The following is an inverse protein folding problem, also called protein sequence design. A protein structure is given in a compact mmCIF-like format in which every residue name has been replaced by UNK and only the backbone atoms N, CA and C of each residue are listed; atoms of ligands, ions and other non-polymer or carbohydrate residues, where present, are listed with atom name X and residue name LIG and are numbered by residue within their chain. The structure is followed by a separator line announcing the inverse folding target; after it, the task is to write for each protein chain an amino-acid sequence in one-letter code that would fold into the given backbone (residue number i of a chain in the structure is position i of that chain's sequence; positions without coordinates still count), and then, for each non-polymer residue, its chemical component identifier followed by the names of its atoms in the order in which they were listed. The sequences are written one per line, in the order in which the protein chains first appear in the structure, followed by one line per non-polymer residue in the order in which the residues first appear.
data_IF_230223047214
#
_entry.id   IF_230223047214
#
_cell.length_a   1.000
_cell.length_b   1.000
_cell.length_c   1.000
_cell.angle_alpha   90.00
_cell.angle_beta   90.00
_cell.angle_gamma   90.00
#
_symmetry.space_group_name_H-M   'P 1'
#
loop_
_entity.id
_entity.type
_entity.pdbx_description
1 polymer ?
#
# COMPACT_ATOMS: atom_id res chain seq x y z
N UNK A 1 80.31 5.22 14.98
CA UNK A 1 80.39 6.32 14.03
C UNK A 1 79.32 7.45 14.14
N UNK A 2 79.34 8.27 15.51
CA UNK A 2 78.54 9.79 15.11
C UNK A 2 78.98 10.37 14.31
N UNK A 3 78.49 11.70 13.54
CA UNK A 3 77.94 12.36 14.46
C UNK A 3 76.44 13.44 13.73
N UNK A 4 75.75 14.11 15.11
CA UNK A 4 75.20 15.48 14.82
C UNK A 4 74.62 16.21 13.76
N UNK A 5 73.07 16.71 13.88
CA UNK A 5 73.12 18.49 13.86
C UNK A 5 72.18 18.76 14.51
N UNK A 6 72.02 19.96 15.88
CA UNK A 6 70.88 20.35 16.34
C UNK A 6 70.91 21.84 15.39
N UNK A 7 70.00 22.93 15.96
CA UNK A 7 68.70 22.98 16.48
C UNK A 7 68.56 24.31 15.19
N UNK A 8 67.00 24.73 15.19
CA UNK A 8 66.59 26.17 15.27
C UNK A 8 65.40 26.35 15.95
N UNK A 9 65.31 27.46 16.79
CA UNK A 9 64.83 28.47 18.03
C UNK A 9 64.05 29.22 16.93
N UNK A 10 62.77 29.44 17.69
CA UNK A 10 62.62 31.51 17.73
C UNK A 10 60.84 31.50 17.09
N UNK A 11 59.43 31.81 17.53
CA UNK A 11 60.01 32.71 18.95
C UNK A 11 58.38 32.65 19.56
N UNK A 12 58.69 32.89 20.89
CA UNK A 12 57.39 33.43 21.82
C UNK A 12 57.04 34.24 21.23
N UNK A 13 55.38 34.90 21.56
CA UNK A 13 55.34 35.84 22.10
C UNK A 13 53.80 35.68 22.26
N UNK A 14 53.33 36.32 23.94
CA UNK A 14 52.59 36.47 23.98
C UNK A 14 51.08 36.50 24.67
N UNK A 15 50.67 35.43 25.18
CA UNK A 15 49.59 35.89 26.26
C UNK A 15 49.25 37.09 26.19
N UNK A 16 47.51 37.70 25.80
CA UNK A 16 46.85 38.33 26.52
C UNK A 16 45.68 38.17 26.52
N UNK A 17 45.60 37.65 27.89
CA UNK A 17 43.87 37.61 28.84
C UNK A 17 43.67 39.01 29.01
N UNK A 18 42.36 39.27 28.34
CA UNK A 18 41.82 40.47 29.34
C UNK A 18 40.30 40.50 29.03
N UNK A 19 39.53 40.16 29.87
CA UNK A 19 37.87 40.35 30.23
C UNK A 19 36.62 40.39 30.00
N UNK A 20 36.01 39.25 29.89
CA UNK A 20 34.71 39.90 30.14
C UNK A 20 33.57 40.52 29.22
N UNK A 21 32.71 40.00 28.87
CA UNK A 21 31.11 39.69 29.96
C UNK A 21 30.20 39.65 28.79
N UNK A 22 29.50 38.33 29.42
CA UNK A 22 28.29 38.44 29.30
C UNK A 22 27.47 38.90 28.12
N UNK A 23 26.74 38.38 27.12
CA UNK A 23 25.57 39.35 26.77
C UNK A 23 24.34 38.15 26.22
N UNK A 24 23.87 37.53 27.03
CA UNK A 24 22.83 36.89 26.92
C UNK A 24 22.39 37.26 25.73
N UNK A 25 22.30 37.40 24.57
CA UNK A 25 20.95 37.38 22.96
C UNK A 25 20.46 36.01 22.94
N UNK A 26 19.81 35.23 23.16
CA UNK A 26 18.34 35.38 22.90
C UNK A 26 17.66 34.98 21.67
N UNK A 27 19.33 34.30 21.10
CA UNK A 27 18.61 33.26 19.88
C UNK A 27 18.13 31.88 20.72
N UNK A 28 16.50 31.96 21.30
CA UNK A 28 15.93 30.55 21.36
C UNK A 28 15.64 30.61 19.81
N UNK A 29 16.36 29.49 18.99
CA UNK A 29 16.30 29.03 18.25
C UNK A 29 15.01 28.33 18.21
N UNK A 30 13.78 28.36 17.84
CA UNK A 30 12.45 27.75 18.30
C UNK A 30 12.70 26.70 17.19
N UNK A 31 13.21 25.38 17.92
CA UNK A 31 13.62 24.22 17.19
C UNK A 31 12.21 23.69 16.83
N UNK A 32 11.64 24.07 15.60
CA UNK A 32 10.42 23.58 14.93
C UNK A 32 10.84 22.48 14.81
N UNK A 33 10.21 21.36 15.96
CA UNK A 33 9.93 20.41 15.97
C UNK A 33 9.05 19.96 14.80
N UNK A 34 9.38 20.10 13.35
CA UNK A 34 8.68 19.50 12.40
C UNK A 34 8.68 17.64 12.62
N UNK A 35 7.51 17.68 12.96
CA UNK A 35 7.17 16.22 13.80
C UNK A 35 7.39 15.69 12.16
N UNK A 36 7.39 13.98 11.97
CA UNK A 36 7.56 13.88 10.39
C UNK A 36 6.31 13.41 10.51
N UNK A 37 5.80 14.04 9.83
CA UNK A 37 3.98 13.84 9.23
C UNK A 37 4.21 11.83 9.05
N UNK A 38 3.68 11.14 9.87
CA UNK A 38 3.23 9.98 9.27
C UNK A 38 2.99 10.14 7.75
N UNK A 39 2.91 9.84 7.04
CA UNK A 39 2.46 9.57 5.87
C UNK A 39 1.28 9.07 5.95
N UNK A 40 0.71 10.01 5.77
CA UNK A 40 -1.30 9.53 5.91
C UNK A 40 -1.25 9.29 4.58
N UNK A 41 -1.11 7.42 4.72
CA UNK A 41 -1.96 6.77 3.99
C UNK A 41 -3.02 6.17 3.98
N UNK A 42 -3.86 7.30 3.30
CA UNK A 42 -4.84 7.32 3.19
C UNK A 42 -5.42 5.94 2.49
N UNK A 43 -6.20 5.00 2.62
CA UNK A 43 -6.56 3.42 1.87
C UNK A 43 -7.55 4.33 1.25
N UNK A 44 -6.96 4.05 -0.25
CA UNK A 44 -7.95 4.47 -1.35
C UNK A 44 -8.92 4.01 -1.58
N UNK A 45 -9.62 4.02 -2.61
CA UNK A 45 -10.81 3.42 -3.17
C UNK A 45 -10.22 3.78 -4.69
N UNK A 46 -9.96 2.31 -5.46
CA UNK A 46 -9.22 2.17 -6.53
C UNK A 46 -9.98 1.66 -7.83
N UNK A 47 -10.21 2.25 -8.84
CA UNK A 47 -11.37 1.78 -9.63
C UNK A 47 -10.49 1.03 -11.05
N UNK A 48 -10.77 -0.59 -11.52
CA UNK A 48 -10.28 -0.90 -12.40
C UNK A 48 -11.22 -0.24 -13.64
N UNK A 49 -10.48 0.14 -14.41
CA UNK A 49 -10.70 0.57 -16.27
C UNK A 49 -10.39 -0.44 -17.08
N UNK A 50 -8.90 -1.28 -16.59
CA UNK A 50 -8.33 -2.13 -17.89
C UNK A 50 -7.65 -1.06 -18.91
N UNK A 51 -7.40 0.15 -19.02
CA UNK A 51 -6.93 0.83 -19.96
C UNK A 51 -5.66 0.85 -20.51
N UNK A 52 -5.10 -0.33 -19.67
CA UNK A 52 -3.85 -0.80 -20.08
C UNK A 52 -3.21 -1.27 -21.29
N UNK A 53 -1.96 -1.97 -21.43
CA UNK A 53 -1.75 -2.61 -22.87
C UNK A 53 -2.06 -4.16 -22.10
N UNK A 54 -1.69 -4.22 -21.27
CA UNK A 54 -1.38 -5.71 -20.61
C UNK A 54 -2.83 -5.70 -19.63
N UNK A 55 -3.35 -6.84 -18.66
CA UNK A 55 -4.76 -7.05 -17.89
C UNK A 55 -3.73 -7.17 -16.38
N UNK A 56 -2.68 -6.31 -16.12
CA UNK A 56 -2.25 -6.80 -14.81
C UNK A 56 -2.27 -6.38 -13.84
N UNK A 57 -2.41 -5.87 -12.92
CA UNK A 57 -2.88 -5.20 -11.57
C UNK A 57 -1.84 -4.32 -11.15
N UNK A 58 -0.82 -4.60 -11.48
CA UNK A 58 0.11 -3.62 -11.18
C UNK A 58 0.85 -2.58 -12.25
N UNK A 59 0.12 -2.52 -13.45
CA UNK A 59 0.14 -1.85 -14.74
C UNK A 59 -0.65 -0.38 -14.11
N UNK A 60 -0.24 0.39 -13.88
CA UNK A 60 -1.05 2.14 -13.94
C UNK A 60 -1.81 2.09 -14.41
N UNK A 61 -1.78 2.09 -15.86
CA UNK A 61 -2.79 2.78 -16.77
C UNK A 61 -3.82 1.86 -16.61
N UNK A 62 -4.49 0.29 -16.10
CA UNK A 62 -5.15 -0.25 -16.06
C UNK A 62 -6.27 -0.14 -14.84
N UNK A 63 -6.01 1.34 -13.81
CA UNK A 63 -6.77 1.79 -13.20
C UNK A 63 -7.39 3.23 -13.57
N UNK A 64 -8.14 3.72 -13.15
CA UNK A 64 -9.10 4.73 -13.43
C UNK A 64 -8.63 6.17 -13.08
N UNK A 65 -7.11 6.55 -12.79
CA UNK A 65 -6.41 7.49 -12.50
C UNK A 65 -4.92 7.37 -12.75
N UNK A 66 -4.53 6.30 -13.39
CA UNK A 66 -2.86 5.86 -14.04
C UNK A 66 -2.10 5.35 -13.33
N UNK A 67 -3.16 5.03 -11.74
CA UNK A 67 -2.03 4.85 -10.70
C UNK A 67 -2.59 3.14 -9.91
N UNK A 68 -1.52 2.73 -9.90
CA UNK A 68 -1.86 0.94 -9.45
C UNK A 68 -2.19 1.51 -8.22
N UNK A 69 -3.01 0.20 -7.30
CA UNK A 69 -3.13 0.31 -5.90
C UNK A 69 -1.91 -0.20 -4.98
N UNK A 70 -1.76 0.42 -4.22
CA UNK A 70 -1.03 -0.25 -2.85
C UNK A 70 -1.76 -0.74 -1.91
N UNK A 71 -0.77 -1.19 -0.89
CA UNK A 71 -1.33 -2.04 0.43
C UNK A 71 -2.28 -1.36 1.18
N UNK A 72 -3.39 -2.34 1.32
CA UNK A 72 -4.64 -1.51 2.15
C UNK A 72 -5.74 -1.43 1.48
N UNK A 73 -5.76 -0.54 0.07
CA UNK A 73 -6.43 -0.28 -0.82
C UNK A 73 -7.70 -0.59 -1.01
N UNK A 74 -8.93 -0.36 -1.05
CA UNK A 74 -10.42 -0.76 -1.36
C UNK A 74 -10.07 -1.09 -3.07
N UNK A 75 -10.91 -2.30 -3.70
CA UNK A 75 -10.56 -2.77 -5.42
C UNK A 75 -12.20 -2.11 -5.58
N UNK A 76 -12.44 -1.63 -7.07
CA UNK A 76 -13.66 -1.47 -7.76
C UNK A 76 -13.86 -1.84 -8.77
N UNK A 77 -14.30 -2.76 -9.24
CA UNK A 77 -14.39 -3.59 -10.93
C UNK A 77 -15.92 -3.07 -11.46
N UNK A 78 -15.80 -2.15 -11.72
CA UNK A 78 -17.16 -1.61 -12.67
C UNK A 78 -18.11 -2.25 -13.76
N UNK A 79 -18.64 -1.76 -13.94
CA UNK A 79 -19.96 -2.51 -15.33
C UNK A 79 -18.64 -2.23 -16.28
N UNK A 80 -17.87 -0.70 -16.19
CA UNK A 80 -17.52 -0.05 -17.73
C UNK A 80 -15.62 -1.12 -17.79
N UNK A 81 -15.33 -1.97 -16.83
CA UNK A 81 -13.70 -2.15 -17.07
C UNK A 81 -14.10 -2.95 -18.49
N UNK A 82 -12.49 -2.59 -19.40
CA UNK A 82 -12.41 -2.96 -20.57
C UNK A 82 -11.92 -4.73 -20.74
N UNK A 83 -11.00 -4.63 -19.27
CA UNK A 83 -10.52 -5.49 -19.37
C UNK A 83 -10.76 -6.74 -18.18
N UNK A 84 -12.13 -7.52 -18.47
CA UNK A 84 -12.64 -7.97 -17.86
C UNK A 84 -11.91 -9.70 -17.12
N UNK A 85 -11.27 -10.13 -17.93
CA UNK A 85 -10.04 -11.15 -17.68
C UNK A 85 -9.16 -10.30 -17.15
N UNK A 86 -8.80 -10.64 -16.08
CA UNK A 86 -7.22 -9.58 -15.41
C UNK A 86 -6.77 -10.49 -14.43
N UNK A 87 -5.33 -10.01 -13.94
CA UNK A 87 -4.19 -11.05 -13.23
C UNK A 87 -3.74 -10.13 -12.26
N UNK A 88 -4.29 -10.17 -10.80
CA UNK A 88 -3.13 -9.82 -9.58
C UNK A 88 -2.31 -10.42 -9.85
N UNK A 89 -0.90 -9.69 -10.52
CA UNK A 89 0.71 -10.26 -10.53
C UNK A 89 1.34 -9.07 -9.28
N UNK A 90 0.76 -8.76 -8.06
CA UNK A 90 1.12 -8.09 -7.19
C UNK A 90 2.08 -9.43 -6.46
N UNK A 91 2.93 -9.03 -6.01
CA UNK A 91 3.73 -10.10 -4.64
C UNK A 91 2.60 -10.97 -3.68
N UNK A 92 2.88 -12.68 -3.89
CA UNK A 92 2.17 -13.16 -2.95
C UNK A 92 1.68 -12.31 -1.66
N UNK A 93 1.18 -12.68 -0.66
CA UNK A 93 0.03 -11.95 0.28
C UNK A 93 0.38 -10.72 0.52
N UNK A 94 0.10 -9.38 -0.74
CA UNK A 94 0.02 -8.28 -0.76
C UNK A 94 -1.16 -8.00 -0.21
N UNK A 95 -1.46 -6.54 0.56
CA UNK A 95 -3.00 -6.64 1.43
C UNK A 95 -3.30 -5.79 0.35
N UNK A 96 -4.77 -5.67 0.46
CA UNK A 96 -5.89 -5.64 0.08
C UNK A 96 -7.43 -4.97 1.22
N UNK A 97 -7.89 -4.55 1.21
CA UNK A 97 -9.46 -3.89 2.51
C UNK A 97 -9.88 -4.80 1.68
N UNK A 98 -11.50 -4.00 0.95
CA UNK A 98 -12.28 -4.53 0.42
C UNK A 98 -12.50 -4.69 -1.01
N UNK A 99 -13.28 -5.92 -1.63
CA UNK A 99 -13.38 -5.32 -2.87
C UNK A 99 -14.97 -5.60 -3.19
N UNK A 100 -15.40 -5.01 -4.36
CA UNK A 100 -16.42 -4.39 -4.94
C UNK A 100 -16.56 -4.54 -6.47
N UNK A 101 -16.54 -5.64 -6.48
CA UNK A 101 -17.51 -6.35 -8.39
C UNK A 101 -19.14 -5.31 -8.52
N UNK A 102 -18.92 -4.78 -9.62
CA UNK A 102 -20.73 -3.92 -9.53
C UNK A 102 -20.58 -4.08 -11.21
N UNK A 103 -19.56 -4.65 -11.98
CA UNK A 103 -20.06 -5.53 -13.33
C UNK A 103 -20.28 -6.87 -13.59
N UNK A 104 -20.56 -7.43 -14.48
CA UNK A 104 -20.83 -8.74 -14.61
C UNK A 104 -19.25 -9.65 -15.40
N UNK A 105 -19.40 -10.70 -15.53
CA UNK A 105 -18.66 -11.47 -15.90
C UNK A 105 -17.21 -11.25 -15.74
N UNK A 106 -16.72 -11.07 -14.98
CA UNK A 106 -15.33 -10.65 -14.36
C UNK A 106 -14.80 -11.77 -13.95
N UNK A 107 -13.70 -12.18 -14.61
CA UNK A 107 -12.37 -13.11 -14.04
C UNK A 107 -11.27 -12.94 -13.63
N UNK A 108 -10.77 -13.01 -12.05
CA UNK A 108 -9.99 -12.30 -11.63
C UNK A 108 -9.04 -13.84 -11.13
N UNK A 109 -7.80 -14.00 -11.83
CA UNK A 109 -6.87 -14.85 -11.54
C UNK A 109 -5.32 -14.29 -10.46
N UNK A 110 -4.53 -14.83 -10.76
CA UNK A 110 -3.32 -14.43 -10.54
C UNK A 110 -2.72 -15.06 -8.56
N UNK A 111 -1.57 -13.89 -8.12
CA UNK A 111 -1.23 -14.64 -6.81
C UNK A 111 -2.02 -14.27 -5.71
N UNK A 112 -1.79 -15.24 -4.61
CA UNK A 112 -2.21 -14.78 -3.09
C UNK A 112 -2.18 -13.69 -3.03
N UNK A 113 -3.54 -13.05 -1.89
CA UNK A 113 -4.05 -11.60 -1.23
C UNK A 113 -4.18 -11.86 -0.25
N UNK A 114 -3.88 -11.29 0.53
CA UNK A 114 -4.09 -11.07 1.96
C UNK A 114 -5.13 -10.21 2.17
N UNK A 115 -6.46 -10.18 2.48
CA UNK A 115 -7.71 -9.65 2.26
C UNK A 115 -7.75 -9.26 4.25
N UNK A 116 -8.06 -7.84 4.28
CA UNK A 116 -8.40 -7.06 5.18
C UNK A 116 -9.84 -6.47 5.23
N UNK A 117 -10.67 -6.93 4.11
CA UNK A 117 -11.89 -6.77 4.23
C UNK A 117 -13.06 -7.89 3.94
N UNK A 118 -14.01 -7.29 2.98
CA UNK A 118 -14.60 -8.65 2.36
C UNK A 118 -14.50 -8.25 0.53
N UNK A 119 -15.38 -9.28 0.12
CA UNK A 119 -15.66 -8.97 -1.37
C UNK A 119 -16.78 -9.56 -1.21
N UNK A 120 -17.52 -8.10 -2.08
CA UNK A 120 -19.18 -8.02 -2.65
C UNK A 120 -19.09 -7.76 -3.72
N UNK A 121 -20.15 -9.19 -4.46
CA UNK A 121 -20.58 -9.16 -5.68
C UNK A 121 -22.25 -8.67 -5.48
N UNK A 122 -21.74 -7.59 -6.52
CA UNK A 122 -23.22 -6.82 -7.33
C UNK A 122 -23.97 -6.97 -8.56
N UNK A 123 -22.70 -7.74 -9.39
CA UNK A 123 -22.48 -8.21 -10.95
C UNK A 123 -23.29 -9.72 -11.00
N UNK A 124 -23.12 -10.14 -12.02
CA UNK A 124 -23.42 -12.08 -12.18
C UNK A 124 -22.51 -11.95 -13.11
N UNK A 125 -22.36 -13.74 -12.70
CA UNK A 125 -21.14 -14.42 -13.62
C UNK A 125 -19.77 -13.89 -13.29
N UNK A 126 -19.62 -13.36 -12.36
CA UNK A 126 -18.34 -12.97 -11.73
C UNK A 126 -17.55 -14.31 -11.14
N UNK A 127 -16.34 -14.27 -11.75
CA UNK A 127 -15.42 -15.51 -11.12
C UNK A 127 -14.36 -15.22 -10.21
N UNK A 128 -14.16 -15.48 -9.32
CA UNK A 128 -12.94 -15.07 -8.50
C UNK A 128 -12.08 -16.21 -7.70
N UNK A 129 -10.72 -16.39 -8.64
CA UNK A 129 -9.72 -17.25 -8.92
C UNK A 129 -8.49 -16.71 -8.24
N UNK A 130 -8.47 -15.34 -7.36
CA UNK A 130 -7.18 -15.50 -6.54
C UNK A 130 -7.47 -16.05 -5.52
N UNK A 131 -6.24 -16.89 -4.60
CA UNK A 131 -6.32 -17.12 -3.20
C UNK A 131 -6.43 -16.46 -2.62
N UNK A 132 -6.75 -16.60 -1.27
CA UNK A 132 -7.43 -15.48 -0.14
C UNK A 132 -6.63 -15.93 0.81
N UNK A 133 -5.71 -15.53 1.79
CA UNK A 133 -5.31 -15.12 3.18
C UNK A 133 -6.40 -14.49 3.77
N UNK A 134 -7.51 -14.35 4.84
CA UNK A 134 -7.73 -13.56 5.59
C UNK A 134 -6.76 -13.03 6.72
N UNK A 135 -6.80 -11.70 6.61
CA UNK A 135 -6.03 -10.86 7.24
C UNK A 135 -7.06 -10.33 8.74
N UNK A 136 -8.39 -10.50 8.40
CA UNK A 136 -9.03 -9.83 9.84
C UNK A 136 -10.44 -10.91 9.35
N UNK A 137 -12.02 -10.82 10.32
CA UNK A 137 -12.87 -11.20 9.95
C UNK A 137 -13.22 -10.77 8.94
N UNK A 138 -13.93 -11.08 7.86
CA UNK A 138 -14.40 -11.00 6.33
C UNK A 138 -14.80 -12.15 5.49
N UNK A 139 -15.31 -12.01 4.88
CA UNK A 139 -15.40 -12.53 3.69
C UNK A 139 -16.40 -12.37 2.50
N UNK A 140 -17.15 -13.15 1.81
CA UNK A 140 -17.69 -13.34 0.43
C UNK A 140 -19.20 -13.23 0.39
N UNK A 141 -19.68 -11.42 -0.02
CA UNK A 141 -21.13 -11.85 -0.25
C UNK A 141 -21.50 -11.47 -1.90
N UNK A 142 -22.43 -11.92 -2.29
CA UNK A 142 -22.98 -12.17 -3.43
C UNK A 142 -24.69 -11.61 -3.58
N UNK A 143 -24.63 -10.33 -3.49
CA UNK A 143 -26.46 -9.57 -3.60
C UNK A 143 -27.18 -9.59 -5.01
N UNK A 144 -26.13 -10.26 -6.09
CA UNK A 144 -26.67 -10.64 -7.56
C UNK A 144 -26.20 -11.58 -8.14
N UNK A 145 -27.11 -12.79 -8.97
CA UNK A 145 -26.18 -13.45 -10.06
C UNK A 145 -25.30 -14.27 -9.47
N UNK A 146 -24.60 -14.80 -9.59
CA UNK A 146 -23.81 -16.10 -9.30
C UNK A 146 -22.63 -15.38 -9.65
N UNK A 147 -21.90 -15.50 -8.11
CA UNK A 147 -20.65 -15.47 -7.57
C UNK A 147 -19.41 -16.93 -7.45
N UNK A 148 -18.97 -16.74 -8.26
CA UNK A 148 -17.68 -17.97 -7.91
C UNK A 148 -16.94 -17.58 -7.33
N UNK A 149 -16.58 -18.39 -6.41
CA UNK A 149 -15.30 -18.24 -5.73
C UNK A 149 -14.23 -19.49 -6.15
N UNK A 150 -13.59 -19.80 -6.77
CA UNK A 150 -12.66 -20.85 -7.39
C UNK A 150 -11.26 -20.61 -6.97
N UNK A 151 -10.43 -19.49 -6.08
CA UNK A 151 -9.52 -19.43 -5.63
C UNK A 151 -9.61 -20.17 -4.23
N UNK A 152 -8.18 -20.86 -3.58
CA UNK A 152 -8.35 -21.46 -2.10
C UNK A 152 -8.15 -20.40 -0.82
N UNK A 153 -9.64 -20.97 -0.48
CA UNK A 153 -9.24 -19.99 1.26
C UNK A 153 -8.65 -20.06 2.14
N UNK A 154 -7.76 -19.36 2.51
CA UNK A 154 -7.03 -19.78 3.95
C UNK A 154 -7.47 -18.56 5.39
N UNK A 155 -8.57 -19.20 6.05
CA UNK A 155 -9.00 -18.54 7.57
C UNK A 155 -7.93 -17.89 8.20
N UNK A 156 -6.85 -18.05 8.38
CA UNK A 156 -5.81 -17.60 8.91
C UNK A 156 -5.87 -17.70 10.65
N UNK A 157 -6.89 -18.52 11.07
CA UNK A 157 -7.69 -18.01 12.11
C UNK A 157 -8.70 -17.02 12.35
N UNK A 158 -9.45 -16.38 11.44
CA UNK A 158 -10.47 -15.64 11.20
C UNK A 158 -11.81 -16.19 11.38
N UNK A 159 -12.52 -15.75 11.05
CA UNK A 159 -13.80 -15.82 10.64
C UNK A 159 -14.60 -15.63 9.35
N UNK A 160 -15.31 -16.71 9.15
CA UNK A 160 -15.04 -16.58 7.52
C UNK A 160 -16.76 -16.73 7.25
N UNK A 161 -17.44 -15.34 6.43
CA UNK A 161 -18.80 -14.89 6.40
C UNK A 161 -19.18 -15.63 4.60
N UNK A 162 -20.02 -16.06 4.50
CA UNK A 162 -20.45 -16.28 3.18
C UNK A 162 -22.06 -15.58 3.32
N UNK A 163 -22.58 -15.03 2.82
CA UNK A 163 -23.72 -14.47 2.29
C UNK A 163 -23.79 -14.61 0.79
N UNK A 164 -25.36 -15.20 0.38
CA UNK A 164 -26.10 -15.41 -1.06
C UNK A 164 -27.46 -14.56 -0.68
N UNK A 165 -27.67 -13.45 -1.52
CA UNK A 165 -29.00 -12.95 -1.67
C UNK A 165 -29.26 -13.85 -2.97
N UNK A 166 -30.21 -14.75 -2.20
CA UNK A 166 -31.52 -15.66 -3.21
C UNK A 166 -32.49 -14.03 -3.58
N UNK A 167 -32.82 -13.98 -4.91
CA UNK A 167 -34.26 -13.49 -4.91
C UNK A 167 -35.58 -14.94 -5.52
N UNK A 168 -36.20 -15.22 -4.03
CA UNK A 168 -37.12 -15.66 -4.00
C UNK A 168 -38.15 -15.47 -4.74
N UNK A 169 -38.74 -15.57 -5.63
CA UNK A 169 -39.76 -15.84 -6.69
C UNK A 169 -41.20 -16.39 -6.27
#
# INVERSE_FOLDING_TARGET
MSPRYLPSFQKLNRKSNSTRRNRKRHERRRAIFVESLEDRRMLATIVWDGGGADANWTTPENWSSDVAPITGDDLIFPVGGLQKTNINDFPTGTNFGSMLFVGDSYVVDGNELLLTGSITNNGTNNDFGIPVQLGSAGGFSSTSGTFTVSGDINTNGNDLSLEASGSTL
#
